data_IF_495973079491
#
_entry.id   IF_495973079491
#
_cell.length_a   1.000
_cell.length_b   1.000
_cell.length_c   1.000
_cell.angle_alpha   90.00
_cell.angle_beta   90.00
_cell.angle_gamma   90.00
#
_symmetry.space_group_name_H-M   'P 1'
#
loop_
_entity.id
_entity.type
_entity.pdbx_description
1 polymer ?
#
# COMPACT_ATOMS: atom_id res chain seq x y z
N UNK A 1 4.68 -3.22 39.28
CA UNK A 1 4.79 -2.28 38.24
C UNK A 1 5.92 -1.92 37.88
N UNK A 2 6.48 -2.41 36.46
CA UNK A 2 7.79 -2.42 36.28
C UNK A 2 7.86 -1.43 35.28
N UNK A 3 8.74 -0.50 35.24
CA UNK A 3 8.68 0.85 34.92
C UNK A 3 8.84 0.57 32.90
N UNK A 4 8.14 1.35 32.23
CA UNK A 4 7.88 1.15 30.99
C UNK A 4 9.64 2.03 30.81
N UNK A 5 9.96 1.31 29.66
CA UNK A 5 11.18 2.27 29.00
C UNK A 5 10.38 3.46 28.21
N UNK A 6 11.41 4.82 28.74
CA UNK A 6 10.69 5.97 27.96
C UNK A 6 10.94 5.87 26.84
N UNK A 7 11.79 5.61 26.29
CA UNK A 7 12.24 5.46 24.83
C UNK A 7 10.69 5.22 23.87
N UNK A 8 10.16 3.75 24.56
CA UNK A 8 9.28 3.09 23.22
C UNK A 8 8.18 3.97 23.30
N UNK A 9 7.86 4.73 24.71
CA UNK A 9 6.48 5.01 25.26
C UNK A 9 6.94 6.68 24.10
N UNK A 10 7.52 7.62 24.24
CA UNK A 10 7.90 8.43 22.97
C UNK A 10 7.62 8.40 21.62
N UNK A 11 8.54 6.95 21.06
CA UNK A 11 7.92 6.59 20.02
C UNK A 11 6.53 6.40 19.69
N UNK A 12 5.71 5.82 19.75
CA UNK A 12 4.05 5.46 20.20
C UNK A 12 3.37 6.75 19.56
N UNK A 13 3.41 7.55 20.96
CA UNK A 13 2.60 8.74 20.98
C UNK A 13 3.22 10.07 19.95
N UNK A 14 4.51 9.59 19.75
CA UNK A 14 4.81 11.00 18.61
C UNK A 14 4.53 9.77 17.17
N UNK A 15 3.55 10.57 16.51
CA UNK A 15 3.01 10.49 15.35
C UNK A 15 4.21 10.17 14.36
N UNK A 16 4.92 9.18 13.44
CA UNK A 16 6.19 9.44 12.90
C UNK A 16 5.64 10.22 11.53
N UNK A 17 4.16 10.42 11.30
CA UNK A 17 3.89 11.19 10.06
C UNK A 17 3.60 12.59 10.00
N UNK A 18 4.67 13.26 10.98
CA UNK A 18 4.73 14.59 11.57
C UNK A 18 5.58 15.26 11.29
N UNK A 19 6.76 14.80 10.03
CA UNK A 19 8.11 15.67 9.82
C UNK A 19 7.98 16.11 7.95
N UNK A 20 7.63 16.68 7.61
CA UNK A 20 7.47 17.94 6.73
C UNK A 20 6.33 18.71 6.51
N UNK A 21 6.09 20.01 7.31
CA UNK A 21 5.58 21.19 6.54
C UNK A 21 6.20 22.22 6.79
N UNK A 22 6.48 22.95 5.68
CA UNK A 22 7.16 23.96 4.88
C UNK A 22 6.73 24.96 6.38
N UNK A 23 7.90 25.92 6.98
CA UNK A 23 7.34 27.30 7.78
C UNK A 23 6.99 28.13 6.26
N UNK A 24 5.76 28.53 6.78
CA UNK A 24 5.52 30.02 5.67
C UNK A 24 5.68 30.88 6.50
N UNK A 25 6.28 32.06 6.25
CA UNK A 25 6.30 32.92 7.21
C UNK A 25 5.52 34.07 6.95
N UNK A 26 4.15 33.98 7.11
CA UNK A 26 3.08 35.23 7.29
C UNK A 26 2.00 35.00 8.50
N UNK A 27 2.40 35.57 9.62
CA UNK A 27 1.26 36.43 10.55
C UNK A 27 2.06 36.44 11.98
N UNK A 28 1.72 37.56 11.85
CA UNK A 28 2.28 38.10 13.28
C UNK A 28 1.36 37.80 14.45
N UNK A 29 1.80 37.96 15.96
CA UNK A 29 1.37 37.24 17.13
C UNK A 29 0.29 37.82 18.12
N UNK A 30 -0.59 36.76 17.93
CA UNK A 30 -1.64 36.67 19.33
C UNK A 30 -1.48 35.50 20.40
N UNK A 31 -0.40 35.33 21.51
CA UNK A 31 -0.06 34.34 22.50
C UNK A 31 -1.18 33.00 22.52
N UNK A 32 -1.39 31.71 22.44
CA UNK A 32 -1.87 31.25 23.42
C UNK A 32 -0.46 30.51 24.13
N UNK A 33 -0.27 30.24 25.32
CA UNK A 33 0.66 29.27 26.12
C UNK A 33 0.29 28.03 26.08
N UNK A 34 0.32 27.26 25.75
CA UNK A 34 0.80 25.48 26.25
C UNK A 34 1.69 24.62 25.25
N UNK A 35 2.62 23.85 25.96
CA UNK A 35 3.52 22.55 24.77
C UNK A 35 4.48 23.36 23.90
N UNK A 36 5.81 23.71 24.79
CA UNK A 36 6.81 23.86 24.35
C UNK A 36 7.45 22.58 24.22
N UNK A 37 7.25 21.49 23.25
CA UNK A 37 8.02 20.01 23.07
C UNK A 37 8.42 20.26 21.28
N UNK A 38 9.84 20.92 21.66
CA UNK A 38 9.73 21.60 20.23
C UNK A 38 10.55 20.54 19.39
N UNK A 39 9.59 20.58 18.09
CA UNK A 39 10.47 19.18 17.21
C UNK A 39 11.69 19.69 16.83
N UNK A 40 12.61 18.81 16.95
CA UNK A 40 13.72 19.15 16.61
C UNK A 40 14.00 18.43 15.17
N UNK A 41 13.96 18.49 13.95
CA UNK A 41 14.67 17.86 12.59
C UNK A 41 15.95 17.77 13.39
N UNK A 42 16.72 16.14 13.87
CA UNK A 42 17.65 16.10 13.36
C UNK A 42 18.28 14.82 12.28
N UNK A 43 19.05 15.78 11.67
CA UNK A 43 19.58 15.70 10.41
C UNK A 43 20.86 14.99 11.08
N UNK A 44 20.90 13.75 10.76
CA UNK A 44 22.04 12.74 10.97
C UNK A 44 23.28 12.98 10.19
N UNK A 45 24.09 13.59 10.08
CA UNK A 45 24.84 14.09 9.20
C UNK A 45 26.31 13.60 9.28
N UNK A 46 26.73 12.72 8.26
CA UNK A 46 27.94 12.79 8.23
C UNK A 46 29.23 13.43 8.11
N UNK A 47 29.98 13.51 8.95
CA UNK A 47 30.96 14.38 9.11
C UNK A 47 32.31 13.75 9.07
N UNK A 48 33.61 14.55 8.13
CA UNK A 48 34.96 13.73 8.23
C UNK A 48 35.79 14.09 9.44
N UNK A 49 36.10 13.03 9.95
CA UNK A 49 37.10 13.09 11.27
C UNK A 49 38.20 14.26 11.39
N UNK A 50 38.25 15.35 12.27
CA UNK A 50 38.98 16.10 12.61
C UNK A 50 38.77 15.86 14.39
N UNK A 51 39.67 15.77 15.08
CA UNK A 51 40.02 15.27 16.30
C UNK A 51 40.14 16.15 17.39
N UNK A 52 39.30 15.81 18.37
CA UNK A 52 39.88 16.84 19.59
C UNK A 52 39.49 15.45 20.27
N UNK A 53 41.11 15.69 21.06
CA UNK A 53 41.39 14.81 22.61
C UNK A 53 41.28 15.48 23.69
N UNK A 54 40.34 15.00 24.10
CA UNK A 54 40.00 15.51 25.84
C UNK A 54 39.08 14.57 26.70
N UNK A 55 39.84 13.72 28.08
CA UNK A 55 39.22 12.49 28.54
C UNK A 55 37.95 12.64 29.18
N UNK A 56 37.40 11.57 29.40
CA UNK A 56 36.41 11.35 30.58
C UNK A 56 36.25 9.55 30.45
N UNK A 57 37.13 8.88 31.09
CA UNK A 57 37.25 7.56 31.16
C UNK A 57 36.20 7.64 32.36
N UNK A 58 34.80 7.42 31.82
CA UNK A 58 33.73 7.20 33.00
C UNK A 58 32.84 6.17 31.91
N UNK A 59 33.05 5.30 32.15
CA UNK A 59 32.46 3.81 31.26
C UNK A 59 30.99 4.02 32.04
N UNK A 60 30.53 4.81 31.99
CA UNK A 60 28.80 4.92 32.62
C UNK A 60 28.56 3.18 32.41
N UNK A 61 28.16 2.02 33.29
CA UNK A 61 27.65 1.08 32.75
C UNK A 61 26.23 1.64 32.00
N UNK A 62 25.25 1.22 30.92
CA UNK A 62 24.15 1.26 30.47
C UNK A 62 22.67 1.46 31.58
N UNK A 63 22.81 2.37 31.49
CA UNK A 63 21.14 2.09 32.21
C UNK A 63 20.35 1.19 31.93
N UNK A 64 19.80 0.02 33.07
CA UNK A 64 19.29 -1.07 32.55
C UNK A 64 17.92 -0.59 32.11
N UNK A 65 17.63 0.41 32.60
CA UNK A 65 16.08 1.02 31.63
C UNK A 65 16.06 1.56 30.59
N UNK A 66 16.96 1.80 30.02
CA UNK A 66 17.33 2.23 28.59
C UNK A 66 17.50 1.02 27.66
N UNK A 67 17.09 -0.30 27.77
CA UNK A 67 17.46 -1.43 26.84
C UNK A 67 16.17 -2.06 26.64
N UNK A 68 16.22 -2.37 25.16
CA UNK A 68 14.36 -2.66 24.41
C UNK A 68 14.83 -3.89 24.42
N UNK A 69 15.90 -4.74 25.06
CA UNK A 69 16.19 -6.87 24.53
C UNK A 69 15.80 -6.94 26.27
N UNK A 70 15.52 -8.13 26.56
CA UNK A 70 15.49 -9.02 27.87
C UNK A 70 16.86 -8.59 28.26
N UNK A 71 17.03 -9.31 29.75
CA UNK A 71 18.69 -9.01 29.80
C UNK A 71 19.18 -10.13 29.99
N UNK A 72 18.75 -11.38 29.46
CA UNK A 72 19.37 -12.95 28.67
C UNK A 72 20.34 -12.77 28.02
N UNK A 73 19.28 -12.26 26.63
CA UNK A 73 19.69 -12.27 25.38
C UNK A 73 20.61 -11.11 25.49
N UNK A 74 20.94 -10.08 25.38
CA UNK A 74 22.28 -9.14 25.60
C UNK A 74 23.18 -9.79 26.25
N UNK A 75 23.18 -10.73 27.50
CA UNK A 75 24.44 -11.64 27.83
C UNK A 75 24.96 -12.81 27.02
N UNK A 76 24.43 -13.19 26.54
CA UNK A 76 24.46 -14.55 25.81
C UNK A 76 23.50 -14.30 24.51
N UNK A 77 24.21 -13.34 23.36
CA UNK A 77 23.73 -13.25 21.79
C UNK A 77 23.68 -14.62 21.33
N UNK A 78 22.70 -15.01 20.70
CA UNK A 78 22.94 -16.46 19.99
C UNK A 78 23.79 -16.71 18.97
N UNK A 79 25.00 -17.64 18.96
CA UNK A 79 25.92 -18.26 18.22
C UNK A 79 25.89 -17.75 16.20
N UNK A 80 24.43 -17.49 15.96
CA UNK A 80 24.31 -17.28 14.65
C UNK A 80 24.31 -15.89 14.22
N UNK A 81 23.92 -14.79 15.36
CA UNK A 81 24.70 -13.58 15.04
C UNK A 81 25.57 -12.93 14.38
N UNK A 82 25.34 -11.66 13.43
CA UNK A 82 26.48 -11.86 12.88
C UNK A 82 27.51 -10.57 14.19
N UNK A 83 28.77 -11.19 13.50
CA UNK A 83 30.05 -10.52 14.28
C UNK A 83 29.80 -8.44 15.20
N UNK A 84 30.10 -7.88 15.83
CA UNK A 84 29.54 -6.73 16.45
C UNK A 84 29.69 -5.86 15.79
N UNK A 85 30.88 -6.05 14.82
CA UNK A 85 31.54 -4.58 13.77
C UNK A 85 30.29 -4.68 12.64
N UNK A 86 29.90 -6.00 12.21
CA UNK A 86 29.03 -6.10 10.66
C UNK A 86 27.66 -5.90 11.22
N UNK A 87 26.66 -5.82 12.56
CA UNK A 87 25.94 -5.15 13.34
C UNK A 87 26.18 -3.69 13.31
N UNK A 88 27.31 -2.86 13.89
CA UNK A 88 27.58 -1.84 13.73
C UNK A 88 27.53 -1.06 12.13
N UNK A 89 27.84 -1.47 11.82
CA UNK A 89 28.18 -1.44 9.60
C UNK A 89 26.61 -0.93 9.74
N UNK A 90 25.63 -2.01 9.90
CA UNK A 90 24.40 -2.20 9.64
C UNK A 90 23.18 -0.91 10.21
N UNK A 91 23.59 -0.76 10.96
CA UNK A 91 23.06 0.06 12.08
C UNK A 91 23.38 1.63 11.71
N UNK A 92 25.02 1.49 11.46
CA UNK A 92 25.24 2.99 10.45
C UNK A 92 24.61 3.07 9.44
N UNK A 93 24.37 2.27 8.37
CA UNK A 93 23.86 2.51 6.90
C UNK A 93 22.04 2.66 7.14
N UNK A 94 21.71 1.99 7.98
CA UNK A 94 19.89 2.17 8.19
C UNK A 94 19.31 3.70 9.03
N UNK A 95 20.74 4.40 9.77
CA UNK A 95 20.98 5.18 10.12
C UNK A 95 20.96 6.68 9.03
N UNK A 96 21.84 6.23 8.46
CA UNK A 96 22.33 7.53 7.29
C UNK A 96 20.88 8.05 6.41
N UNK A 97 19.93 6.44 6.33
CA UNK A 97 19.20 6.49 5.86
C UNK A 97 19.45 6.31 4.64
N UNK A 98 17.78 5.62 3.12
CA UNK A 98 18.16 5.69 1.94
C UNK A 98 18.11 6.88 1.37
N UNK A 99 18.89 7.29 0.22
CA UNK A 99 18.97 8.10 -0.78
C UNK A 99 17.85 8.38 -1.95
N UNK A 100 16.30 8.27 -1.58
CA UNK A 100 15.27 8.02 -2.06
C UNK A 100 15.07 8.91 -2.80
N UNK A 101 14.73 8.88 -4.22
CA UNK A 101 14.22 10.12 -4.98
C UNK A 101 13.12 10.23 -4.87
N UNK A 102 12.22 11.24 -4.50
CA UNK A 102 10.78 11.19 -4.53
C UNK A 102 10.07 12.16 -5.15
N UNK A 103 8.76 11.82 -6.50
CA UNK A 103 8.69 13.16 -6.95
C UNK A 103 8.62 14.35 -6.32
N UNK A 104 8.52 15.41 -6.93
CA UNK A 104 8.02 16.74 -6.67
C UNK A 104 6.22 16.66 -6.04
N UNK A 105 6.46 16.64 -4.71
CA UNK A 105 4.78 17.37 -4.50
C UNK A 105 4.07 18.04 -5.16
N UNK A 106 4.51 18.99 -5.69
CA UNK A 106 3.61 20.22 -6.94
C UNK A 106 3.11 18.83 -8.33
N UNK A 107 4.07 18.20 -8.61
CA UNK A 107 3.90 17.17 -9.57
C UNK A 107 2.89 16.06 -9.43
N UNK A 108 3.21 15.59 -7.94
CA UNK A 108 1.85 14.75 -7.90
C UNK A 108 0.61 15.39 -6.97
N UNK A 109 0.94 16.84 -6.80
CA UNK A 109 -0.43 17.12 -6.42
C UNK A 109 -1.12 17.03 -4.54
N UNK A 110 0.36 17.04 -3.52
CA UNK A 110 0.24 16.35 -2.52
C UNK A 110 1.10 16.06 -2.00
N UNK A 111 1.09 15.34 -0.45
CA UNK A 111 2.18 14.94 0.36
C UNK A 111 2.67 13.73 -0.14
N UNK A 112 3.93 13.14 -0.10
CA UNK A 112 4.52 12.29 -0.97
C UNK A 112 4.22 10.89 0.74
N UNK A 113 3.56 9.72 0.37
CA UNK A 113 3.83 8.95 1.49
C UNK A 113 5.44 8.49 1.28
N UNK A 114 5.31 8.22 2.95
CA UNK A 114 7.25 7.70 3.46
C UNK A 114 7.08 6.26 3.26
N UNK A 115 8.67 6.06 2.68
CA UNK A 115 8.93 5.02 3.00
C UNK A 115 9.37 3.99 4.15
N UNK A 116 9.07 2.69 3.65
CA UNK A 116 9.53 1.94 5.07
C UNK A 116 10.35 1.97 5.39
N UNK A 117 11.83 1.93 4.83
CA UNK A 117 13.09 2.15 5.24
C UNK A 117 13.33 3.01 5.84
N UNK A 118 12.83 4.55 5.31
CA UNK A 118 13.02 5.89 5.90
C UNK A 118 12.16 5.97 7.10
N UNK A 119 11.07 5.47 7.43
CA UNK A 119 10.07 4.86 8.56
C UNK A 119 11.15 3.88 9.75
N UNK A 120 11.67 3.30 9.31
CA UNK A 120 12.67 2.14 10.05
C UNK A 120 13.84 3.11 10.46
N UNK A 121 14.24 3.74 9.69
CA UNK A 121 15.77 4.40 9.89
C UNK A 121 15.09 6.01 10.92
N UNK A 122 14.27 6.55 10.80
CA UNK A 122 13.36 7.66 11.50
C UNK A 122 13.13 7.13 13.27
N UNK A 123 12.56 5.82 13.23
CA UNK A 123 12.22 5.03 14.68
C UNK A 123 13.80 4.96 15.75
N UNK A 124 14.95 4.53 14.68
CA UNK A 124 15.96 3.88 15.09
C UNK A 124 16.79 5.28 15.72
N UNK A 125 16.49 6.28 14.92
CA UNK A 125 17.26 7.31 15.25
C UNK A 125 16.62 8.27 16.40
N UNK A 126 15.18 8.04 16.63
CA UNK A 126 14.78 8.73 17.20
C UNK A 126 14.65 7.59 18.74
N UNK A 127 15.01 6.58 19.01
CA UNK A 127 15.28 5.86 20.09
C UNK A 127 16.77 6.01 20.31
N UNK A 128 17.54 6.21 19.61
CA UNK A 128 19.12 6.99 19.74
C UNK A 128 19.31 7.87 20.27
N UNK A 129 18.33 9.07 19.97
CA UNK A 129 18.13 10.37 20.32
C UNK A 129 17.43 10.81 21.91
N UNK A 130 16.99 9.18 22.66
CA UNK A 130 16.07 9.51 23.88
C UNK A 130 17.43 8.67 24.18
N UNK A 131 18.07 8.13 23.94
CA UNK A 131 19.78 7.93 24.74
C UNK A 131 20.80 8.63 24.79
N UNK A 132 20.18 9.94 24.08
CA UNK A 132 20.92 10.79 24.12
C UNK A 132 22.36 10.69 23.12
N UNK A 133 22.44 9.76 22.32
CA UNK A 133 23.31 9.42 21.14
C UNK A 133 23.04 9.66 19.70
N UNK A 134 23.68 10.51 19.25
CA UNK A 134 23.68 11.48 17.91
C UNK A 134 24.66 11.08 16.57
N UNK A 135 25.84 10.29 17.14
CA UNK A 135 26.54 9.06 16.09
C UNK A 135 26.58 7.98 16.32
N UNK A 136 26.60 7.30 15.54
CA UNK A 136 26.40 5.72 15.48
C UNK A 136 27.52 5.61 16.03
N UNK A 137 28.94 6.08 16.18
CA UNK A 137 30.40 5.87 16.88
C UNK A 137 30.11 5.36 18.15
N UNK A 138 29.33 6.30 18.93
CA UNK A 138 28.89 6.85 20.28
C UNK A 138 28.03 5.57 21.08
N UNK A 139 27.27 4.81 20.30
CA UNK A 139 26.84 3.51 20.11
C UNK A 139 27.71 2.43 21.33
N UNK A 140 26.85 1.92 22.20
CA UNK A 140 27.33 1.01 23.00
C UNK A 140 27.37 -0.29 22.12
N UNK A 141 28.19 -1.56 22.39
CA UNK A 141 27.44 -2.61 21.63
C UNK A 141 26.37 -3.38 22.07
N UNK A 142 25.85 -3.48 22.85
CA UNK A 142 24.66 -3.48 23.58
C UNK A 142 23.31 -2.78 22.86
N UNK A 143 23.37 -1.30 22.84
CA UNK A 143 22.97 -0.18 21.87
C UNK A 143 22.43 -0.77 20.28
N UNK A 144 23.53 -0.80 19.64
CA UNK A 144 24.02 -1.62 18.75
C UNK A 144 23.21 -2.58 18.09
N UNK A 145 23.46 -3.81 19.66
CA UNK A 145 22.16 -5.40 19.30
C UNK A 145 20.99 -4.61 19.38
N UNK A 146 20.28 -4.03 20.16
CA UNK A 146 19.08 -3.82 20.39
C UNK A 146 18.63 -3.23 19.09
N UNK A 147 19.13 -2.01 18.59
CA UNK A 147 18.79 -1.63 17.45
C UNK A 147 18.91 -2.51 16.34
N UNK A 148 19.83 -2.83 16.09
CA UNK A 148 19.71 -4.17 15.04
C UNK A 148 18.74 -5.23 15.14
N UNK A 149 18.29 -6.04 16.29
CA UNK A 149 17.16 -6.63 16.44
C UNK A 149 16.17 -6.38 15.94
N UNK A 150 15.82 -4.67 16.47
CA UNK A 150 14.75 -4.23 16.34
C UNK A 150 14.89 -3.55 14.77
N UNK A 151 15.10 -3.34 14.23
CA UNK A 151 15.76 -3.28 12.76
C UNK A 151 15.18 -5.08 11.83
N UNK A 152 15.96 -5.94 12.39
CA UNK A 152 15.37 -7.28 11.94
C UNK A 152 13.57 -7.62 12.11
N UNK A 153 12.86 -6.91 13.20
CA UNK A 153 11.67 -7.49 13.76
C UNK A 153 10.77 -6.92 12.63
N UNK A 154 11.61 -5.46 12.49
CA UNK A 154 10.29 -4.59 11.33
C UNK A 154 10.55 -5.19 10.00
N UNK A 155 11.96 -5.65 9.72
CA UNK A 155 11.86 -6.00 8.42
C UNK A 155 11.57 -7.28 7.65
N UNK A 156 11.31 -8.39 8.96
CA UNK A 156 10.99 -9.70 8.44
C UNK A 156 9.54 -10.11 8.30
N UNK A 157 9.55 -11.30 7.79
CA UNK A 157 7.99 -11.72 7.54
C UNK A 157 7.78 -12.11 8.60
N UNK A 158 6.63 -12.16 8.75
CA UNK A 158 5.63 -12.54 10.56
C UNK A 158 5.80 -13.15 11.14
N UNK A 159 6.06 -14.55 10.43
CA UNK A 159 6.34 -15.50 11.24
C UNK A 159 7.36 -15.79 12.06
N UNK A 160 8.64 -15.57 11.25
CA UNK A 160 10.29 -14.87 11.94
C UNK A 160 9.86 -13.76 12.85
N UNK A 161 9.16 -12.42 12.54
CA UNK A 161 9.08 -11.32 13.11
C UNK A 161 8.39 -11.63 14.68
N UNK A 162 7.43 -12.71 14.79
CA UNK A 162 6.92 -12.91 15.97
C UNK A 162 8.00 -13.62 17.15
N UNK A 163 8.45 -14.55 16.30
CA UNK A 163 9.64 -15.41 17.35
C UNK A 163 10.60 -14.31 17.81
N UNK A 164 11.02 -13.81 17.24
CA UNK A 164 11.90 -12.71 17.47
C UNK A 164 11.66 -11.31 18.48
N UNK A 165 10.54 -10.99 18.13
CA UNK A 165 10.14 -10.01 19.02
C UNK A 165 9.95 -10.48 20.76
N UNK A 166 9.47 -11.50 20.84
CA UNK A 166 9.74 -12.28 22.27
C UNK A 166 10.83 -11.85 23.08
N UNK A 167 12.25 -11.38 22.36
CA UNK A 167 13.03 -11.49 23.01
C UNK A 167 13.55 -9.79 23.48
N UNK A 168 12.13 -9.15 22.92
CA UNK A 168 12.33 -8.00 23.64
C UNK A 168 11.40 -7.89 25.07
N UNK A 169 11.21 -6.66 25.67
CA UNK A 169 10.93 -6.65 27.18
C UNK A 169 9.64 -6.08 26.90
N UNK A 170 9.12 -5.63 25.93
CA UNK A 170 7.67 -5.86 25.49
C UNK A 170 7.31 -5.68 24.05
N UNK A 171 7.21 -7.18 24.00
CA UNK A 171 6.92 -7.77 22.39
C UNK A 171 5.30 -7.00 21.74
N UNK A 172 4.31 -6.86 22.46
CA UNK A 172 3.22 -6.46 22.07
C UNK A 172 3.44 -4.86 21.04
N UNK A 173 4.04 -3.95 21.82
CA UNK A 173 4.91 -2.99 21.03
C UNK A 173 5.99 -3.31 19.70
N UNK A 174 6.66 -3.61 20.38
CA UNK A 174 7.64 -4.03 18.78
C UNK A 174 6.84 -4.48 17.63
N UNK A 175 5.78 -5.30 18.05
CA UNK A 175 4.51 -5.71 17.13
C UNK A 175 3.82 -4.70 16.62
N UNK A 176 3.10 -3.79 17.28
CA UNK A 176 2.53 -2.70 16.84
C UNK A 176 3.24 -1.70 15.92
N UNK A 177 4.87 -1.32 16.46
CA UNK A 177 5.51 -0.84 15.43
C UNK A 177 5.70 -1.45 14.14
N UNK A 178 5.92 -2.48 14.15
CA UNK A 178 5.93 -3.40 12.91
C UNK A 178 4.68 -3.47 11.98
N UNK A 179 3.53 -3.57 12.57
CA UNK A 179 2.18 -3.52 11.94
C UNK A 179 1.81 -1.47 11.57
N UNK A 180 2.67 -0.64 12.29
CA UNK A 180 2.66 0.77 11.82
C UNK A 180 3.70 0.70 10.67
N UNK A 181 5.09 -0.15 10.21
CA UNK A 181 5.76 -0.18 9.24
C UNK A 181 5.03 -0.67 8.35
N UNK A 182 4.55 -1.91 8.34
CA UNK A 182 3.71 -2.52 7.05
C UNK A 182 2.71 -1.26 6.87
N UNK A 183 1.77 -1.28 7.45
CA UNK A 183 0.54 0.24 6.79
C UNK A 183 1.74 1.04 6.08
N UNK A 184 2.47 1.94 6.48
CA UNK A 184 3.82 2.74 5.65
C UNK A 184 3.88 2.07 4.69
N UNK A 185 4.80 1.12 4.63
CA UNK A 185 4.80 0.30 2.60
C UNK A 185 3.82 -0.05 1.93
N UNK A 186 2.56 -0.34 2.91
CA UNK A 186 1.45 -0.66 1.74
C UNK A 186 0.65 0.73 1.40
N UNK A 187 0.86 1.61 1.97
CA UNK A 187 0.54 3.30 1.49
C UNK A 187 1.47 3.42 0.54
N UNK A 188 2.63 3.53 0.62
CA UNK A 188 3.66 3.75 -0.43
C UNK A 188 3.63 3.03 -1.57
N UNK A 189 3.79 1.80 -1.38
CA UNK A 189 3.13 0.48 -2.68
C UNK A 189 1.80 0.87 -3.35
N UNK A 190 0.78 1.62 -2.90
CA UNK A 190 -0.34 1.97 -3.55
C UNK A 190 -0.26 3.35 -4.19
N UNK A 191 0.73 3.93 -3.46
CA UNK A 191 1.03 5.50 -4.13
C UNK A 191 1.64 5.15 -5.65
N UNK A 192 2.80 3.96 -5.42
CA UNK A 192 3.64 3.69 -6.57
C UNK A 192 2.79 3.07 -7.58
N UNK A 193 1.58 2.43 -7.41
CA UNK A 193 0.88 1.30 -8.10
C UNK A 193 -0.28 2.61 -9.21
N UNK A 194 -0.55 3.93 -8.41
CA UNK A 194 -1.37 4.99 -8.96
C UNK A 194 -0.80 6.03 -9.81
N UNK A 195 0.96 6.08 -9.17
CA UNK A 195 1.71 6.84 -9.99
C UNK A 195 2.06 6.07 -11.37
N UNK A 196 2.34 5.04 -11.50
CA UNK A 196 2.66 4.01 -12.59
C UNK A 196 1.47 4.20 -13.74
N UNK A 197 0.17 4.14 -13.02
CA UNK A 197 -1.34 4.19 -13.80
C UNK A 197 -1.24 5.31 -14.39
N UNK A 198 -0.65 6.64 -13.81
CA UNK A 198 -0.82 7.93 -14.40
C UNK A 198 -0.09 8.00 -15.04
N UNK A 199 1.38 7.71 -15.20
CA UNK A 199 2.17 7.89 -16.18
C UNK A 199 2.27 7.01 -17.47
N UNK A 200 1.65 5.76 -17.14
CA UNK A 200 1.13 5.03 -18.29
C UNK A 200 -0.05 5.35 -18.64
N UNK A 201 -0.98 6.06 -18.58
CA UNK A 201 -2.11 6.76 -19.05
C UNK A 201 -1.07 8.20 -19.59
N UNK A 202 -0.67 8.90 -19.38
CA UNK A 202 0.14 10.17 -19.93
C UNK A 202 0.68 9.38 -21.19
N UNK A 203 1.81 8.56 -21.27
CA UNK A 203 2.77 7.81 -22.12
C UNK A 203 1.55 7.18 -23.50
N UNK A 204 0.21 6.48 -23.29
CA UNK A 204 -0.57 6.76 -24.03
C UNK A 204 -1.23 7.81 -24.90
N UNK A 205 -1.41 8.93 -23.64
CA UNK A 205 -1.98 10.22 -24.25
C UNK A 205 -1.37 10.61 -25.38
N UNK A 206 0.47 11.02 -24.54
CA UNK A 206 1.13 11.48 -25.83
C UNK A 206 1.00 10.98 -27.02
N UNK A 207 0.95 9.68 -27.28
CA UNK A 207 1.15 8.52 -28.07
C UNK A 207 -0.31 8.55 -28.95
N UNK A 208 -1.19 9.06 -28.35
CA UNK A 208 -2.48 9.13 -29.43
C UNK A 208 -2.61 10.79 -30.12
N UNK A 209 -2.21 11.71 -28.90
CA UNK A 209 -2.33 13.15 -29.40
C UNK A 209 -1.07 13.31 -31.41
N UNK A 210 -0.11 12.53 -31.37
CA UNK A 210 0.22 11.88 -32.27
C UNK A 210 -0.13 11.94 -33.62
N UNK A 211 -1.20 10.83 -33.54
CA UNK A 211 -2.12 10.13 -34.46
C UNK A 211 -3.27 11.12 -34.58
N UNK A 212 -3.26 11.05 -36.10
CA UNK A 212 -4.99 11.61 -37.25
C UNK A 212 -5.99 10.63 -36.73
N UNK A 213 -6.79 11.09 -36.08
CA UNK A 213 -7.88 10.89 -36.16
C UNK A 213 -8.57 9.69 -36.23
N UNK A 214 -8.55 8.54 -35.78
CA UNK A 214 -9.40 7.34 -35.46
C UNK A 214 -10.07 7.14 -34.05
N UNK A 215 -11.20 6.03 -34.16
CA UNK A 215 -11.98 5.47 -32.97
C UNK A 215 -10.39 4.32 -32.55
N UNK A 216 -9.96 4.87 -31.31
CA UNK A 216 -8.89 3.58 -31.05
C UNK A 216 -9.77 2.21 -30.19
N UNK A 217 -9.55 1.47 -31.00
CA UNK A 217 -10.07 0.06 -29.99
C UNK A 217 -9.80 0.23 -28.63
N UNK A 218 -10.92 -0.24 -28.28
CA UNK A 218 -11.20 0.44 -26.27
C UNK A 218 -9.84 -0.87 -26.02
N UNK A 219 -10.52 -2.11 -26.43
CA UNK A 219 -9.32 -3.48 -25.49
C UNK A 219 -8.34 -2.98 -26.37
N UNK A 220 -7.18 -3.00 -27.20
CA UNK A 220 -6.21 -2.49 -27.98
C UNK A 220 -5.83 -1.39 -27.38
N UNK A 221 -6.01 -0.10 -26.88
CA UNK A 221 -6.25 1.00 -25.76
C UNK A 221 -5.51 0.28 -24.84
N UNK A 222 -6.52 -0.59 -23.89
CA UNK A 222 -6.51 -0.48 -22.29
C UNK A 222 -5.36 -1.34 -22.36
N UNK A 223 -4.76 -2.61 -23.71
CA UNK A 223 -3.55 -3.84 -23.66
C UNK A 223 -2.61 -2.37 -24.09
N UNK A 224 -2.53 -1.36 -24.14
CA UNK A 224 -1.47 -0.61 -24.80
C UNK A 224 -0.58 0.02 -23.17
N UNK A 225 -1.53 -0.47 -22.44
CA UNK A 225 -1.31 0.50 -20.81
C UNK A 225 0.16 -0.47 -20.22
N UNK A 226 1.06 0.45 -20.19
CA UNK A 226 2.52 0.03 -19.72
C UNK A 226 2.75 -0.84 -18.15
N UNK A 227 1.11 -0.13 -17.63
CA UNK A 227 1.16 -0.86 -15.85
C UNK A 227 -0.64 -1.18 -15.80
N UNK A 228 -0.68 -1.74 -14.51
CA UNK A 228 -2.31 -2.54 -14.64
C UNK A 228 -2.56 -0.98 -13.88
N UNK A 229 -4.16 -0.97 -14.18
CA UNK A 229 -4.83 0.62 -13.82
C UNK A 229 -5.79 -0.25 -13.28
N UNK A 230 -6.22 -0.36 -11.62
CA UNK A 230 -7.32 -1.73 -11.32
C UNK A 230 -9.32 -0.51 -10.93
N UNK A 231 -8.54 1.17 -11.01
CA UNK A 231 -9.82 1.60 -10.86
C UNK A 231 -10.33 2.10 -12.41
N UNK A 232 -9.43 2.23 -13.65
CA UNK A 232 -9.97 2.19 -14.61
C UNK A 232 -10.33 1.01 -14.86
N UNK A 233 -10.08 0.04 -14.93
CA UNK A 233 -10.74 -1.29 -14.80
C UNK A 233 -12.23 -1.36 -14.40
N UNK A 234 -12.24 -1.03 -13.23
CA UNK A 234 -13.59 -0.79 -12.41
C UNK A 234 -14.10 -0.08 -13.31
N UNK A 235 -14.05 1.05 -13.83
CA UNK A 235 -15.10 2.26 -14.37
C UNK A 235 -15.38 1.36 -15.49
N UNK A 236 -14.44 0.44 -16.31
CA UNK A 236 -14.98 0.21 -17.81
C UNK A 236 -16.06 -0.99 -17.17
N UNK A 237 -15.70 -1.54 -16.37
CA UNK A 237 -16.85 -2.96 -16.04
C UNK A 237 -18.08 -1.93 -15.80
N UNK A 238 -18.05 -0.77 -14.53
CA UNK A 238 -19.13 -0.47 -14.35
C UNK A 238 -20.30 0.17 -14.95
N UNK A 239 -19.46 1.16 -15.68
CA UNK A 239 -19.84 2.05 -17.28
C UNK A 239 -20.17 1.25 -18.38
N UNK A 240 -19.52 0.17 -18.81
CA UNK A 240 -19.62 -0.52 -19.96
C UNK A 240 -21.34 -0.70 -20.23
N UNK A 241 -21.37 -0.50 -21.30
CA UNK A 241 -22.93 -0.83 -22.15
C UNK A 241 -22.82 -2.20 -22.72
N UNK A 242 -24.00 -3.42 -22.11
CA UNK A 242 -23.52 -4.81 -23.21
C UNK A 242 -24.57 -4.81 -23.97
N UNK A 243 -24.51 -3.65 -24.17
CA UNK A 243 -25.27 -4.08 -25.92
C UNK A 243 -24.09 -3.57 -27.35
N UNK A 244 -23.13 -2.97 -26.55
CA UNK A 244 -22.04 -2.64 -27.22
C UNK A 244 -20.91 -3.47 -27.40
N UNK A 245 -20.77 -4.04 -28.20
CA UNK A 245 -19.73 -5.47 -28.80
C UNK A 245 -17.74 -4.66 -28.15
N UNK A 246 -17.81 -3.90 -28.42
CA UNK A 246 -16.51 -3.32 -27.75
C UNK A 246 -16.44 -3.04 -26.84
N UNK A 247 -17.38 -2.83 -25.83
CA UNK A 247 -17.69 -2.42 -24.54
C UNK A 247 -17.84 -3.35 -23.64
N UNK A 248 -18.25 -4.49 -24.01
CA UNK A 248 -18.75 -6.03 -23.51
C UNK A 248 -17.29 -6.55 -23.50
N UNK A 249 -16.63 -6.47 -24.52
CA UNK A 249 -15.17 -6.92 -24.94
C UNK A 249 -13.82 -6.51 -24.11
N UNK A 250 -14.11 -5.22 -23.85
CA UNK A 250 -13.37 -4.56 -22.60
C UNK A 250 -13.14 -4.90 -21.28
N UNK A 251 -14.56 -4.48 -20.67
CA UNK A 251 -15.24 -5.63 -19.52
C UNK A 251 -15.07 -6.50 -19.30
N UNK A 252 -15.19 -7.86 -19.98
CA UNK A 252 -14.40 -9.16 -20.16
C UNK A 252 -13.42 -9.17 -19.95
N UNK A 253 -12.35 -8.37 -21.14
CA UNK A 253 -11.42 -8.49 -20.74
C UNK A 253 -10.08 -7.83 -19.49
N UNK A 254 -11.12 -7.28 -18.58
CA UNK A 254 -10.47 -6.50 -17.56
C UNK A 254 -10.66 -7.67 -16.83
N UNK A 255 -12.13 -8.24 -16.48
CA UNK A 255 -12.19 -9.25 -15.42
C UNK A 255 -10.98 -10.82 -15.45
N UNK A 256 -10.71 -10.80 -16.62
CA UNK A 256 -9.54 -11.57 -16.47
C UNK A 256 -8.56 -11.59 -15.84
N UNK A 257 -8.38 -10.23 -15.68
CA UNK A 257 -6.63 -9.75 -15.43
C UNK A 257 -6.83 -9.94 -13.77
N UNK A 258 -5.85 -10.80 -13.21
CA UNK A 258 -5.23 -11.27 -12.01
C UNK A 258 -5.18 -10.43 -11.24
N UNK A 259 -4.97 -9.05 -11.42
CA UNK A 259 -4.96 -7.78 -10.60
C UNK A 259 -6.44 -7.15 -10.60
N UNK A 260 -7.15 -7.35 -11.40
CA UNK A 260 -8.47 -6.98 -11.38
C UNK A 260 -8.98 -7.06 -9.88
N UNK A 261 -9.96 -6.16 -9.29
CA UNK A 261 -10.14 -6.00 -8.01
C UNK A 261 -11.36 -6.97 -7.64
N UNK A 262 -12.09 -7.88 -6.79
CA UNK A 262 -12.48 -8.67 -6.27
C UNK A 262 -13.85 -7.89 -6.02
N UNK A 263 -14.50 -6.23 -6.30
CA UNK A 263 -15.47 -6.25 -6.42
C UNK A 263 -16.08 -5.46 -7.54
N UNK A 264 -15.03 -5.37 -8.77
CA UNK A 264 -15.11 -5.40 -9.98
C UNK A 264 -15.42 -6.69 -10.57
N UNK A 265 -14.97 -7.93 -10.18
CA UNK A 265 -15.27 -8.87 -10.66
C UNK A 265 -16.95 -8.91 -10.04
N UNK A 266 -17.52 -8.84 -8.95
CA UNK A 266 -19.00 -9.35 -8.31
C UNK A 266 -19.45 -8.10 -8.95
N UNK A 267 -19.63 -7.28 -10.21
CA UNK A 267 -20.72 -5.95 -10.48
C UNK A 267 -20.12 -6.67 -11.71
N UNK A 268 -19.28 -7.19 -12.60
CA UNK A 268 -19.65 -7.76 -13.95
C UNK A 268 -19.93 -9.02 -13.74
N UNK A 269 -20.45 -10.04 -13.11
CA UNK A 269 -20.86 -11.16 -12.65
C UNK A 269 -22.61 -10.95 -12.21
N UNK A 270 -22.42 -9.83 -11.47
CA UNK A 270 -24.23 -9.58 -11.25
C UNK A 270 -25.00 -8.46 -12.65
N UNK A 271 -23.85 -7.72 -13.16
CA UNK A 271 -24.49 -7.37 -14.49
C UNK A 271 -25.04 -8.52 -15.61
N UNK A 272 -24.25 -9.37 -15.51
CA UNK A 272 -24.24 -10.56 -16.47
C UNK A 272 -25.24 -11.10 -16.09
N UNK A 273 -25.95 -10.90 -14.91
CA UNK A 273 -27.36 -12.30 -14.35
C UNK A 273 -28.20 -11.26 -14.78
N UNK A 274 -27.89 -9.86 -14.65
CA UNK A 274 -29.38 -9.08 -14.71
C UNK A 274 -29.74 -8.54 -15.92
N UNK A 275 -28.79 -8.64 -16.69
CA UNK A 275 -29.00 -8.12 -18.47
C UNK A 275 -29.16 -9.95 -19.36
N UNK A 276 -29.39 -10.51 -18.92
CA UNK A 276 -29.99 -11.77 -19.31
C UNK A 276 -28.74 -12.50 -20.78
N UNK A 277 -27.14 -11.64 -20.55
CA UNK A 277 -26.50 -11.84 -21.91
C UNK A 277 -26.27 -13.57 -21.88
N UNK A 278 -25.54 -14.11 -21.07
CA UNK A 278 -25.57 -15.58 -20.41
C UNK A 278 -27.04 -16.43 -21.80
N UNK A 279 -28.31 -15.71 -21.34
CA UNK A 279 -29.27 -16.63 -21.76
C UNK A 279 -29.54 -15.96 -23.30
N UNK A 280 -28.75 -15.05 -23.91
CA UNK A 280 -28.96 -14.38 -25.37
C UNK A 280 -27.35 -15.56 -25.45
N UNK A 281 -26.23 -15.34 -25.17
CA UNK A 281 -25.36 -16.22 -25.77
C UNK A 281 -25.56 -18.06 -26.00
N UNK A 282 -25.99 -17.99 -24.66
CA UNK A 282 -26.29 -19.50 -25.05
C UNK A 282 -27.44 -19.96 -26.21
N UNK A 283 -28.09 -19.28 -26.20
CA UNK A 283 -29.26 -19.49 -27.57
C UNK A 283 -28.50 -18.82 -29.04
N UNK A 284 -27.61 -18.04 -28.63
CA UNK A 284 -27.00 -17.82 -29.98
C UNK A 284 -25.90 -18.89 -30.50
N UNK A 285 -25.99 -19.50 -29.41
CA UNK A 285 -24.67 -21.03 -29.10
C UNK A 285 -23.55 -20.13 -29.09
N UNK A 286 -23.22 -19.01 -28.67
CA UNK A 286 -22.05 -18.02 -28.58
C UNK A 286 -21.00 -19.57 -27.55
N UNK A 287 -20.60 -20.13 -27.79
CA UNK A 287 -19.52 -21.04 -26.75
C UNK A 287 -18.53 -20.62 -26.70
N UNK A 288 -17.96 -19.47 -27.03
CA UNK A 288 -16.37 -19.07 -26.97
C UNK A 288 -17.03 -17.96 -25.48
N UNK A 289 -17.84 -17.01 -25.54
CA UNK A 289 -18.63 -16.18 -24.65
C UNK A 289 -18.68 -17.04 -23.31
N UNK A 290 -19.35 -18.37 -23.29
CA UNK A 290 -19.77 -19.11 -22.17
C UNK A 290 -18.33 -19.84 -21.52
N UNK A 291 -17.77 -19.86 -22.41
CA UNK A 291 -15.94 -20.71 -22.08
C UNK A 291 -14.72 -19.68 -21.19
N UNK A 292 -15.21 -18.67 -21.68
CA UNK A 292 -14.86 -17.19 -21.30
C UNK A 292 -15.30 -17.06 -20.06
N UNK A 293 -16.94 -16.93 -19.42
CA UNK A 293 -17.43 -16.56 -18.00
C UNK A 293 -17.03 -18.14 -17.33
N UNK A 294 -16.83 -19.41 -17.98
CA UNK A 294 -16.60 -20.75 -17.28
C UNK A 294 -15.21 -19.68 -16.76
N UNK A 295 -14.34 -19.54 -16.91
CA UNK A 295 -12.90 -19.24 -16.45
C UNK A 295 -12.56 -18.30 -15.32
N UNK A 296 -13.73 -17.48 -15.67
CA UNK A 296 -13.76 -16.17 -14.68
C UNK A 296 -14.17 -16.68 -13.53
N UNK A 297 -15.47 -17.57 -13.59
CA UNK A 297 -15.85 -18.63 -12.12
C UNK A 297 -14.90 -19.39 -11.37
N UNK A 298 -14.19 -20.49 -12.50
CA UNK A 298 -13.14 -21.12 -12.24
C UNK A 298 -12.27 -20.48 -11.53
N UNK A 299 -11.52 -19.41 -11.71
CA UNK A 299 -10.58 -18.46 -11.34
C UNK A 299 -11.03 -17.46 -9.96
N UNK A 300 -12.06 -17.03 -9.78
CA UNK A 300 -12.51 -17.03 -8.66
C UNK A 300 -12.57 -17.89 -7.26
N UNK A 301 -13.48 -19.06 -7.88
CA UNK A 301 -13.13 -20.33 -7.08
C UNK A 301 -12.02 -21.13 -6.28
N UNK A 302 -10.79 -20.64 -7.41
CA UNK A 302 -9.38 -21.09 -7.16
C UNK A 302 -8.86 -19.68 -6.28
N UNK A 303 -9.64 -18.84 -6.09
CA UNK A 303 -9.12 -17.61 -5.17
C UNK A 303 -7.81 -16.92 -5.67
N UNK A 304 -7.39 -16.45 -7.05
CA UNK A 304 -6.90 -16.19 -7.78
C UNK A 304 -7.02 -14.18 -7.49
N UNK A 305 -8.29 -13.85 -7.57
CA UNK A 305 -8.08 -12.59 -7.15
C UNK A 305 -8.13 -12.09 -6.00
N UNK A 306 -6.83 -11.64 -5.62
CA UNK A 306 -6.13 -11.53 -3.86
C UNK A 306 -6.96 -10.15 -3.59
N UNK A 307 -6.97 -9.15 -4.79
CA UNK A 307 -7.26 -7.49 -4.31
C UNK A 307 -8.76 -7.28 -3.91
N UNK A 308 -8.12 -6.58 -2.80
CA UNK A 308 -10.27 -6.08 -1.87
C UNK A 308 -9.66 -4.66 -1.68
N UNK A 309 -9.46 -3.53 -2.43
CA UNK A 309 -9.17 -2.18 -2.28
C UNK A 309 -10.68 -1.26 -2.49
N UNK A 310 -11.22 -1.40 -3.61
CA UNK A 310 -12.09 -0.84 -4.52
C UNK A 310 -13.58 -1.04 -3.57
N UNK A 311 -14.48 -0.60 -2.89
CA UNK A 311 -15.77 -0.26 -2.69
C UNK A 311 -16.69 0.07 -3.52
N UNK A 312 -17.81 -1.08 -3.31
CA UNK A 312 -19.21 -0.38 -4.08
C UNK A 312 -20.21 0.16 -3.06
N UNK A 313 -20.91 1.10 -4.34
CA UNK A 313 -21.84 2.25 -3.73
C UNK A 313 -22.79 1.76 -4.17
N UNK A 314 -23.88 1.35 -3.65
CA UNK A 314 -23.74 1.09 -2.05
C UNK A 314 -23.12 -0.03 -1.92
N UNK A 315 -22.49 -0.44 -0.73
CA UNK A 315 -21.40 -1.69 -0.37
C UNK A 315 -21.93 -2.87 -0.74
N UNK A 316 -23.21 -3.09 -0.64
CA UNK A 316 -24.53 -4.23 -0.80
C UNK A 316 -24.93 -4.60 -1.97
N UNK A 317 -24.73 -3.59 -3.11
CA UNK A 317 -25.26 -3.51 -4.25
C UNK A 317 -25.41 -4.98 -5.31
N UNK A 318 -24.48 -5.80 -4.47
CA UNK A 318 -24.42 -7.33 -5.51
C UNK A 318 -24.85 -8.41 -4.53
N UNK A 319 -25.07 -8.33 -3.50
CA UNK A 319 -25.53 -9.14 -2.62
C UNK A 319 -26.92 -10.03 -3.07
N UNK A 320 -27.94 -9.26 -3.53
CA UNK A 320 -29.57 -10.07 -4.31
C UNK A 320 -28.63 -10.58 -5.35
N UNK A 321 -27.65 -10.42 -6.23
CA UNK A 321 -27.14 -11.05 -7.66
C UNK A 321 -27.30 -12.14 -7.29
N UNK A 322 -27.08 -13.23 -6.23
CA UNK A 322 -26.63 -15.21 -6.32
C UNK A 322 -27.92 -15.92 -6.90
N UNK A 323 -29.09 -15.27 -6.74
CA UNK A 323 -30.15 -16.25 -7.23
C UNK A 323 -30.03 -16.36 -8.57
N UNK A 324 -30.26 -14.79 -9.24
CA UNK A 324 -30.02 -14.19 -10.66
C UNK A 324 -29.10 -15.23 -11.51
N UNK A 325 -27.97 -15.11 -10.80
CA UNK A 325 -26.75 -15.55 -11.93
C UNK A 325 -27.17 -16.97 -11.59
N UNK A 326 -27.37 -18.11 -10.77
CA UNK A 326 -27.21 -19.66 -10.46
C UNK A 326 -28.19 -19.55 -11.36
N UNK A 327 -29.47 -18.99 -11.37
CA UNK A 327 -30.69 -18.93 -12.44
C UNK A 327 -30.12 -18.89 -14.09
N UNK A 328 -29.33 -17.98 -14.26
CA UNK A 328 -28.76 -18.23 -15.70
C UNK A 328 -27.92 -19.06 -15.88
N UNK A 329 -26.75 -19.50 -15.15
CA UNK A 329 -26.15 -20.35 -14.98
C UNK A 329 -27.29 -21.90 -15.61
N UNK A 330 -28.47 -22.31 -14.64
CA UNK A 330 -29.06 -23.43 -14.94
C UNK A 330 -29.63 -23.13 -16.58
N UNK A 331 -30.14 -21.94 -16.87
CA UNK A 331 -30.60 -21.54 -18.36
C UNK A 331 -29.67 -22.02 -18.93
N UNK A 332 -28.65 -21.69 -19.40
CA UNK A 332 -27.69 -21.90 -20.10
C UNK A 332 -27.24 -22.91 -20.10
N UNK A 333 -27.37 -23.67 -19.31
CA UNK A 333 -26.52 -25.13 -19.13
C UNK A 333 -27.87 -26.35 -20.07
N UNK A 334 -28.90 -25.63 -19.47
CA UNK A 334 -30.34 -26.20 -20.32
C UNK A 334 -30.55 -26.06 -21.61
N UNK A 335 -29.97 -24.92 -22.35
CA UNK A 335 -30.26 -24.57 -23.51
C UNK A 335 -28.96 -24.86 -24.69
N UNK A 336 -27.69 -25.11 -23.84
CA UNK A 336 -26.37 -25.45 -24.75
C UNK A 336 -26.15 -27.15 -24.72
N UNK A 337 -27.02 -28.15 -23.73
CA UNK A 337 -26.98 -29.36 -23.08
C UNK A 337 -25.60 -29.57 -22.83
N UNK A 338 -24.41 -28.21 -22.01
CA UNK A 338 -23.49 -28.81 -21.07
C UNK A 338 -23.88 -28.49 -19.52
N UNK A 339 -22.84 -29.33 -18.75
CA UNK A 339 -22.57 -29.35 -18.05
C UNK A 339 -22.98 -27.92 -17.28
N UNK A 340 -23.88 -27.84 -16.04
CA UNK A 340 -24.11 -26.44 -15.44
C UNK A 340 -22.52 -25.96 -14.76
N UNK A 341 -22.36 -24.82 -14.87
CA UNK A 341 -20.81 -24.14 -14.54
C UNK A 341 -21.29 -23.64 -13.18
N UNK A 342 -20.38 -24.05 -11.84
CA UNK A 342 -20.32 -24.05 -10.64
C UNK A 342 -20.78 -22.23 -10.23
N UNK A 343 -22.04 -22.39 -8.99
CA UNK A 343 -21.66 -20.87 -8.60
C UNK A 343 -20.10 -20.28 -7.92
N UNK A 344 -20.00 -19.37 -8.02
CA UNK A 344 -19.17 -18.42 -7.79
C UNK A 344 -19.39 -18.52 -5.98
N UNK A 345 -18.45 -18.84 -4.94
CA UNK A 345 -18.59 -19.15 -3.63
C UNK A 345 -17.77 -17.39 -2.73
N UNK A 346 -19.03 -16.80 -2.33
CA UNK A 346 -18.21 -15.73 -1.25
C UNK A 346 -18.40 -14.44 -2.35
N UNK A 347 -18.72 -14.25 -3.19
CA UNK A 347 -18.76 -13.37 -4.88
C UNK A 347 -19.82 -12.17 -4.20
N UNK A 348 -21.29 -12.42 -3.75
CA UNK A 348 -22.25 -11.85 -3.58
C UNK A 348 -22.46 -11.37 -2.25
N UNK A 349 -20.99 -10.46 -1.67
CA UNK A 349 -20.93 -9.89 -0.57
C UNK A 349 -20.96 -8.46 -0.55
N UNK A 350 -20.60 -7.84 0.91
CA UNK A 350 -20.53 -6.39 1.04
C UNK A 350 -19.03 -6.28 0.52
N UNK A 351 -18.83 -5.09 -0.12
CA UNK A 351 -17.70 -4.75 -0.47
C UNK A 351 -17.46 -3.58 0.08
N UNK A 352 -16.46 -3.27 1.13
CA UNK A 352 -16.06 -1.97 1.50
C UNK A 352 -14.82 -1.62 1.60
N UNK A 353 -13.89 -0.35 1.07
CA UNK A 353 -13.04 -0.06 0.31
C UNK A 353 -13.01 1.40 0.32
N UNK A 354 -11.89 1.97 -0.46
CA UNK A 354 -11.89 2.67 -1.24
C UNK A 354 -12.64 3.17 -2.15
N UNK A 355 -13.32 4.24 -2.43
CA UNK A 355 -13.87 4.44 -3.68
C UNK A 355 -12.87 4.45 -4.67
N UNK A 356 -13.76 4.04 -5.88
CA UNK A 356 -12.71 4.00 -6.95
C UNK A 356 -12.45 5.67 -7.52
N UNK A 357 -11.37 5.92 -8.04
CA UNK A 357 -10.95 6.94 -8.25
C UNK A 357 -11.81 7.38 -9.99
N UNK A 358 -11.96 8.38 -10.42
CA UNK A 358 -12.60 8.21 -11.39
C UNK A 358 -12.33 8.22 -12.80
N UNK A 359 -10.96 8.12 -13.08
CA UNK A 359 -10.03 8.06 -14.57
C UNK A 359 -11.22 9.03 -15.41
N UNK A 360 -11.27 10.24 -15.67
CA UNK A 360 -12.72 10.95 -15.78
C UNK A 360 -11.59 11.05 -17.52
N UNK A 361 -10.38 11.16 -17.83
CA UNK A 361 -9.69 11.13 -18.69
C UNK A 361 -9.90 10.24 -20.02
N UNK A 362 -10.63 8.84 -19.81
CA UNK A 362 -11.08 7.68 -19.77
C UNK A 362 -12.59 7.82 -20.49
N UNK A 363 -12.53 7.57 -21.67
CA UNK A 363 -14.15 7.80 -22.07
C UNK A 363 -14.43 6.20 -22.81
N UNK A 364 -15.38 5.46 -22.65
CA UNK A 364 -15.60 3.85 -23.15
C UNK A 364 -15.55 4.31 -24.61
N UNK A 365 -16.34 4.91 -25.30
CA UNK A 365 -17.01 5.77 -26.74
C UNK A 365 -15.59 5.67 -27.33
N UNK A 366 -14.52 6.94 -27.12
CA UNK A 366 -14.18 7.34 -27.59
C UNK A 366 -12.56 7.18 -27.18
N UNK A 367 -12.30 6.85 -26.11
CA UNK A 367 -10.50 6.41 -25.38
C UNK A 367 -10.59 7.73 -24.56
N UNK A 368 -9.59 8.01 -24.60
CA UNK A 368 -8.80 8.71 -24.14
C UNK A 368 -8.91 10.43 -25.14
N UNK A 369 -10.10 11.33 -23.94
CA UNK A 369 -10.37 12.48 -24.66
C UNK A 369 -9.87 13.68 -23.89
N UNK A 370 -9.06 13.63 -22.88
CA UNK A 370 -8.46 14.68 -22.02
C UNK A 370 -7.16 14.10 -21.73
N UNK A 371 -5.78 15.05 -21.48
CA UNK A 371 -5.19 15.18 -20.85
C UNK A 371 -4.88 14.10 -19.45
N UNK A 372 -4.28 13.12 -18.63
CA UNK A 372 -4.58 12.99 -17.57
C UNK A 372 -4.20 13.82 -16.27
N UNK A 373 -4.91 14.04 -15.50
CA UNK A 373 -4.71 14.43 -14.17
C UNK A 373 -4.48 14.45 -12.76
N UNK A 374 -3.20 14.55 -12.35
CA UNK A 374 -2.93 13.60 -11.22
C UNK A 374 -3.55 13.33 -10.24
N UNK A 375 -4.74 14.36 -9.88
CA UNK A 375 -6.02 14.70 -9.11
C UNK A 375 -7.05 13.31 -9.28
N UNK A 376 -6.84 12.66 -11.21
CA UNK A 376 -7.82 11.78 -11.05
C UNK A 376 -7.24 10.22 -10.70
N UNK A 377 -5.98 10.23 -10.46
CA UNK A 377 -5.21 9.20 -9.73
C UNK A 377 -4.73 8.87 -8.03
N UNK A 378 -4.51 10.20 -7.80
CA UNK A 378 -3.93 9.82 -6.63
C UNK A 378 -4.59 10.96 -5.53
N UNK A 379 -4.98 9.93 -4.20
CA UNK A 379 -5.85 10.76 -3.54
C UNK A 379 -4.77 11.97 -2.58
N UNK A 380 -5.50 12.80 -2.37
CA UNK A 380 -4.37 13.88 -1.74
C UNK A 380 -5.05 13.85 -0.34
N UNK A 381 -5.96 13.61 0.02
CA UNK A 381 -6.42 12.95 1.73
C UNK A 381 -5.51 11.57 1.96
N UNK A 382 -5.04 10.83 1.32
CA UNK A 382 -3.99 9.33 2.02
C UNK A 382 -3.17 9.57 3.55
N UNK A 383 -2.66 11.19 3.19
CA UNK A 383 -2.24 11.36 4.58
C UNK A 383 -2.80 11.63 5.55
N UNK A 384 -3.90 12.41 5.77
CA UNK A 384 -4.85 12.81 6.89
C UNK A 384 -6.17 12.37 7.03
N UNK A 385 -6.32 10.91 6.59
CA UNK A 385 -7.60 10.43 6.85
C UNK A 385 -7.24 9.50 8.19
N UNK A 386 -6.04 9.06 8.06
CA UNK A 386 -5.65 8.52 9.18
C UNK A 386 -5.61 8.79 10.55
N UNK A 387 -5.63 10.15 10.48
CA UNK A 387 -5.58 10.73 11.81
C UNK A 387 -7.15 11.38 12.27
N UNK A 388 -8.15 10.68 11.04
CA UNK A 388 -9.92 10.79 12.10
C UNK A 388 -10.50 9.86 11.94
N UNK A 389 -10.08 8.28 11.68
CA UNK A 389 -10.41 7.01 11.76
C UNK A 389 -11.12 6.36 13.34
N UNK A 390 -11.63 7.14 14.05
CA UNK A 390 -12.05 6.67 15.93
C UNK A 390 -11.63 5.36 16.30
#
# INVERSE_FOLDING_TARGET
MAALSPALLLVLFADPGVAAAGTDPALGPVATTLLAGGGVLFAFRPGPAAGIAQGARGGTAPDPSSSLLRGLVRRNPSASLPPPEARRAHVALRLAGPALEDPDPAEVGGQVPQHADAAIAAILARIAGVWGVFRCDDLSDGQVLDLFMLDRVLTLPPDEAGGLATLFRHPDRVLSLRDKVAEIAERRRRFEESCGALEATRTAWRAQSGRTSGRTDLVAALQSLGAPDQDLWHKVVTEHDPEDPDQAMAALWCVRQRNCDQASVAIYLGALAASGQLDRAARAGDLAFLAEVRRILEQWNAGLYLRREIALEPPDQVVDCAPMLSAALTRAAAVTGTPRLPDPVGLFVEYRGRLPQPRDAWSLRTGLVRAPRPADYLDPQAGERAARTP
#
